data_IF_771130190708
#
_entry.id   IF_771130190708
#
_cell.length_a   1.000
_cell.length_b   1.000
_cell.length_c   1.000
_cell.angle_alpha   90.00
_cell.angle_beta   90.00
_cell.angle_gamma   90.00
#
_symmetry.space_group_name_H-M   'P 1'
#
loop_
_entity.id
_entity.type
_entity.pdbx_description
1 polymer ?
#
# COMPACT_ATOMS: atom_id res chain seq x y z
N UNK A 1 -2.73 -45.50 -0.68
CA UNK A 1 -3.30 -44.16 -1.55
C UNK A 1 -1.91 -43.16 -2.05
N UNK A 2 -1.01 -43.14 -2.74
CA UNK A 2 -1.44 -42.51 -4.01
C UNK A 2 -1.39 -41.05 -3.90
N UNK A 3 -0.61 -40.40 -3.97
CA UNK A 3 0.62 -39.43 -5.27
C UNK A 3 1.62 -38.35 -4.44
N UNK A 4 2.88 -38.63 -4.63
CA UNK A 4 3.68 -38.42 -5.23
C UNK A 4 3.75 -36.98 -6.21
N UNK A 5 4.26 -35.91 -6.24
CA UNK A 5 5.64 -35.69 -6.32
C UNK A 5 6.07 -34.33 -6.51
N UNK A 6 6.84 -33.43 -7.12
CA UNK A 6 8.57 -33.42 -6.81
C UNK A 6 9.38 -32.17 -7.20
N UNK A 7 10.22 -32.06 -6.46
CA UNK A 7 10.90 -30.77 -7.02
C UNK A 7 11.86 -31.04 -7.72
N UNK A 8 12.12 -29.77 -8.01
CA UNK A 8 13.90 -29.31 -8.65
C UNK A 8 14.00 -29.34 -10.24
N UNK A 9 14.34 -28.19 -10.27
CA UNK A 9 16.09 -27.70 -11.19
C UNK A 9 15.96 -27.63 -12.92
N UNK A 10 16.08 -26.82 -13.20
CA UNK A 10 16.37 -26.50 -14.78
C UNK A 10 17.95 -25.54 -15.06
N UNK A 11 18.58 -26.35 -15.32
CA UNK A 11 19.77 -25.40 -16.18
C UNK A 11 20.55 -26.02 -17.08
N UNK A 12 20.81 -25.37 -18.00
CA UNK A 12 22.13 -25.91 -19.26
C UNK A 12 20.91 -25.56 -20.73
N UNK A 13 21.71 -24.47 -21.32
CA UNK A 13 22.25 -23.92 -22.05
C UNK A 13 22.55 -24.80 -23.77
N UNK A 14 22.57 -23.85 -24.58
CA UNK A 14 22.84 -24.50 -26.10
C UNK A 14 22.26 -24.13 -27.10
N UNK A 15 24.02 -23.41 -27.52
CA UNK A 15 23.49 -21.75 -28.87
C UNK A 15 23.14 -22.39 -30.23
N UNK A 16 22.36 -20.97 -30.91
CA UNK A 16 23.09 -20.50 -31.91
C UNK A 16 22.50 -21.00 -33.19
N UNK A 17 21.82 -20.52 -34.16
CA UNK A 17 22.44 -20.62 -35.60
C UNK A 17 21.60 -19.17 -35.95
N UNK A 18 22.23 -18.26 -36.80
CA UNK A 18 21.41 -17.22 -37.36
C UNK A 18 20.93 -17.57 -38.74
N UNK A 19 20.04 -16.22 -39.56
CA UNK A 19 20.75 -15.74 -40.48
C UNK A 19 19.54 -15.30 -41.35
N UNK A 20 19.33 -13.91 -41.65
CA UNK A 20 18.97 -12.94 -43.19
C UNK A 20 17.29 -13.57 -43.57
N UNK A 21 16.66 -12.75 -44.81
CA UNK A 21 16.74 -11.24 -44.60
C UNK A 21 15.37 -10.77 -45.49
N UNK A 22 15.14 -10.11 -46.00
CA UNK A 22 14.81 -8.98 -46.97
C UNK A 22 13.27 -9.96 -47.32
N UNK A 23 12.10 -8.90 -47.90
CA UNK A 23 11.95 -7.80 -48.44
C UNK A 23 10.29 -7.64 -49.07
N UNK A 24 9.91 -6.53 -50.02
CA UNK A 24 9.05 -6.75 -50.80
C UNK A 24 7.38 -6.57 -50.59
N UNK A 25 6.88 -5.90 -51.71
CA UNK A 25 5.91 -4.77 -51.85
C UNK A 25 4.91 -5.35 -52.33
N UNK A 26 3.96 -4.25 -52.39
CA UNK A 26 2.81 -4.13 -53.34
C UNK A 26 1.56 -4.92 -53.65
N UNK A 27 0.46 -4.88 -52.86
CA UNK A 27 -0.83 -4.76 -53.39
C UNK A 27 -2.23 -3.62 -53.17
N UNK A 28 -2.59 -3.03 -54.50
CA UNK A 28 -3.62 -2.92 -54.82
C UNK A 28 -3.80 -3.00 -56.29
N UNK A 29 -5.15 -3.37 -56.77
CA UNK A 29 -5.79 -2.77 -58.02
C UNK A 29 -7.64 -2.42 -57.79
N UNK A 30 -7.58 -1.86 -58.80
CA UNK A 30 -9.45 -1.44 -58.87
C UNK A 30 -10.39 -2.10 -59.34
N UNK A 31 -11.38 -1.78 -59.76
CA UNK A 31 -11.85 -2.30 -60.73
C UNK A 31 -13.78 -3.38 -60.62
N UNK A 32 -14.63 -3.25 -60.07
CA UNK A 32 -15.74 -2.65 -60.55
C UNK A 32 -16.31 -3.16 -62.20
N UNK A 33 -17.96 -3.51 -61.91
CA UNK A 33 -19.02 -3.39 -62.60
C UNK A 33 -19.70 -5.18 -62.82
N UNK A 34 -20.72 -5.49 -63.55
CA UNK A 34 -21.30 -4.92 -64.19
C UNK A 34 -23.12 -5.84 -63.64
N UNK A 35 -24.33 -5.48 -63.88
CA UNK A 35 -25.31 -5.78 -64.23
C UNK A 35 -26.51 -7.17 -64.14
N UNK A 36 -27.38 -6.94 -63.95
CA UNK A 36 -29.02 -7.37 -64.54
C UNK A 36 -29.88 -7.36 -63.54
N UNK A 37 -30.60 -6.56 -63.66
CA UNK A 37 -32.32 -6.51 -64.09
C UNK A 37 -32.75 -6.48 -63.78
N UNK A 38 -34.62 -5.84 -63.32
CA UNK A 38 -36.08 -6.53 -63.67
C UNK A 38 -36.73 -5.42 -62.83
N UNK A 39 -37.77 -5.16 -63.36
CA UNK A 39 -38.87 -4.34 -63.62
C UNK A 39 -39.99 -3.97 -62.56
N UNK A 40 -40.68 -3.05 -62.09
CA UNK A 40 -41.37 -2.93 -61.12
C UNK A 40 -42.99 -2.88 -60.35
N UNK A 41 -43.35 -2.59 -59.71
CA UNK A 41 -44.42 -3.18 -58.86
C UNK A 41 -44.85 -1.83 -57.94
N UNK A 42 -46.09 -1.16 -58.09
CA UNK A 42 -46.42 0.10 -57.76
C UNK A 42 -47.20 0.39 -55.57
N UNK A 43 -46.46 1.70 -55.71
CA UNK A 43 -46.91 2.06 -54.37
C UNK A 43 -48.03 1.14 -53.60
N UNK A 44 -47.42 1.03 -52.12
CA UNK A 44 -48.58 1.91 -50.57
C UNK A 44 -47.62 1.98 -49.76
N UNK A 45 -47.38 2.87 -49.87
CA UNK A 45 -46.44 3.52 -48.56
C UNK A 45 -47.23 3.17 -47.22
N UNK A 46 -46.79 2.06 -46.60
CA UNK A 46 -47.00 2.14 -44.57
C UNK A 46 -46.04 2.96 -44.16
N UNK A 47 -46.43 3.68 -42.88
CA UNK A 47 -45.44 4.53 -42.22
C UNK A 47 -44.17 3.08 -41.58
N UNK A 48 -43.14 3.77 -41.78
CA UNK A 48 -42.27 2.43 -40.64
C UNK A 48 -42.59 2.64 -39.25
N UNK A 49 -43.07 1.96 -38.22
CA UNK A 49 -42.77 2.19 -37.00
C UNK A 49 -41.27 2.33 -36.92
N UNK A 50 -40.93 3.43 -36.01
CA UNK A 50 -39.23 3.59 -35.28
C UNK A 50 -39.05 2.56 -33.94
N UNK A 51 -38.68 1.93 -34.22
CA UNK A 51 -38.35 1.30 -33.09
C UNK A 51 -37.02 1.82 -32.74
N UNK A 52 -37.33 3.18 -32.13
CA UNK A 52 -36.22 3.15 -31.14
C UNK A 52 -36.38 2.53 -29.57
N UNK A 53 -34.91 1.57 -29.62
CA UNK A 53 -34.85 0.93 -28.38
C UNK A 53 -34.67 2.49 -27.59
N UNK A 54 -35.41 2.36 -26.43
CA UNK A 54 -34.67 3.23 -25.22
C UNK A 54 -34.01 2.34 -24.60
N UNK A 55 -32.83 2.46 -24.29
CA UNK A 55 -31.47 1.98 -23.21
C UNK A 55 -32.37 2.29 -22.03
N UNK A 56 -31.83 0.74 -20.99
CA UNK A 56 -32.19 1.19 -19.81
C UNK A 56 -31.29 2.08 -18.90
N UNK A 57 -32.10 3.10 -18.56
CA UNK A 57 -31.35 4.06 -17.78
C UNK A 57 -31.38 3.83 -16.41
N UNK A 58 -30.72 3.13 -15.84
CA UNK A 58 -29.37 3.15 -15.05
C UNK A 58 -30.18 4.16 -14.08
N UNK A 59 -31.23 4.04 -12.47
CA UNK A 59 -31.12 5.26 -12.16
C UNK A 59 -29.98 6.06 -11.37
N UNK A 60 -30.02 7.10 -11.35
CA UNK A 60 -29.03 7.95 -10.91
C UNK A 60 -28.37 7.54 -9.45
N UNK A 61 -27.38 7.10 -9.05
CA UNK A 61 -26.85 6.99 -7.62
C UNK A 61 -27.11 8.08 -6.46
N UNK A 62 -28.06 7.40 -5.39
CA UNK A 62 -28.43 8.51 -4.43
C UNK A 62 -27.83 9.67 -4.11
N UNK A 63 -27.86 10.86 -4.20
CA UNK A 63 -27.36 11.51 -3.55
C UNK A 63 -26.63 11.29 -2.48
N UNK A 64 -25.04 11.54 -2.89
CA UNK A 64 -23.70 11.19 -1.91
C UNK A 64 -24.38 12.63 -0.97
N UNK A 65 -24.60 12.06 0.41
CA UNK A 65 -24.88 12.78 1.64
C UNK A 65 -23.55 12.60 1.88
N UNK A 66 -22.74 13.83 1.85
CA UNK A 66 -21.40 14.29 2.66
C UNK A 66 -21.43 14.61 3.60
N UNK A 67 -21.63 13.25 4.73
CA UNK A 67 -21.68 13.12 6.33
C UNK A 67 -20.37 12.28 5.91
N UNK A 68 -19.36 13.42 6.56
CA UNK A 68 -18.11 12.92 6.64
C UNK A 68 -18.30 11.13 7.34
N UNK A 69 -17.55 10.31 6.61
CA UNK A 69 -17.69 9.39 7.55
C UNK A 69 -15.96 8.48 7.38
N UNK A 70 -16.34 8.45 9.11
CA UNK A 70 -14.55 7.61 9.02
C UNK A 70 -13.98 7.00 8.47
N UNK A 71 -12.52 6.99 8.16
CA UNK A 71 -12.02 6.32 7.57
C UNK A 71 -11.03 5.34 9.13
N UNK A 72 -10.58 3.99 8.82
CA UNK A 72 -9.98 3.29 9.24
C UNK A 72 -8.38 2.48 8.08
N UNK A 73 -7.55 2.25 9.35
CA UNK A 73 -6.34 1.53 8.55
C UNK A 73 -5.92 1.27 9.55
N UNK A 74 -5.10 -0.33 8.76
CA UNK A 74 -4.18 -1.28 9.39
C UNK A 74 -3.16 -1.10 9.41
N UNK A 75 -2.58 -0.66 10.61
CA UNK A 75 -0.99 -0.34 10.18
C UNK A 75 0.08 -1.27 11.32
N UNK A 76 1.38 -0.71 11.41
CA UNK A 76 2.18 -1.47 12.28
C UNK A 76 2.19 -0.09 12.45
N UNK A 77 2.90 0.02 13.95
CA UNK A 77 3.42 1.15 14.72
C UNK A 77 4.15 0.61 16.24
N UNK A 78 5.59 1.20 15.63
CA UNK A 78 6.08 0.87 17.25
C UNK A 78 5.96 0.97 18.58
N UNK A 79 6.44 0.06 19.75
CA UNK A 79 6.14 -0.09 21.23
C UNK A 79 5.90 1.37 21.12
N UNK A 80 5.04 1.79 21.94
CA UNK A 80 4.63 3.07 22.31
C UNK A 80 5.42 3.76 23.37
N UNK A 81 6.37 2.63 24.35
CA UNK A 81 7.50 2.79 24.98
C UNK A 81 8.88 2.82 24.69
N UNK A 82 8.81 2.43 23.08
CA UNK A 82 10.63 2.54 22.50
C UNK A 82 10.69 4.43 22.20
N UNK A 83 12.40 3.93 22.02
CA UNK A 83 12.85 5.09 21.69
C UNK A 83 12.56 5.35 20.11
N UNK A 84 12.12 5.08 19.53
CA UNK A 84 11.30 4.88 17.70
C UNK A 84 10.49 6.08 17.77
N UNK A 85 9.72 5.15 18.54
CA UNK A 85 8.33 5.60 19.07
C UNK A 85 8.31 7.37 19.32
N UNK A 86 9.10 7.36 20.69
CA UNK A 86 9.35 8.83 21.22
C UNK A 86 9.85 10.31 19.97
N UNK A 87 11.02 9.17 19.64
CA UNK A 87 11.55 10.11 18.78
C UNK A 87 10.69 10.47 17.19
N UNK A 88 10.31 9.72 16.67
CA UNK A 88 9.07 9.52 15.77
C UNK A 88 8.27 10.50 16.06
N UNK A 89 6.93 10.55 17.14
CA UNK A 89 6.32 11.24 17.43
C UNK A 89 6.56 12.79 17.89
N UNK A 90 7.73 13.02 18.18
CA UNK A 90 8.68 14.39 18.38
C UNK A 90 9.22 14.95 16.80
N UNK A 91 9.85 14.40 16.18
CA UNK A 91 9.90 14.73 14.50
C UNK A 91 8.89 14.82 13.59
N UNK A 92 7.59 14.14 14.16
CA UNK A 92 6.64 14.65 13.46
C UNK A 92 5.71 15.98 14.07
N UNK A 93 6.07 16.55 15.56
CA UNK A 93 5.49 17.00 16.02
C UNK A 93 4.06 17.06 16.50
N UNK A 94 4.17 15.71 16.68
CA UNK A 94 2.45 15.08 17.42
C UNK A 94 2.54 13.82 17.68
N UNK A 95 1.85 13.55 18.59
CA UNK A 95 1.52 11.78 19.05
C UNK A 95 0.34 11.68 18.83
N UNK A 96 0.06 10.88 17.70
CA UNK A 96 -1.05 10.45 17.15
C UNK A 96 -1.88 9.09 18.27
N UNK A 97 -1.07 9.04 19.64
CA UNK A 97 -2.14 8.13 20.36
C UNK A 97 -2.74 9.09 21.72
N UNK A 98 -1.95 9.73 22.03
CA UNK A 98 -2.96 10.90 22.72
C UNK A 98 -3.15 12.56 22.08
N UNK A 99 -2.91 12.61 20.95
CA UNK A 99 -3.44 13.80 19.80
C UNK A 99 -2.57 14.84 20.44
N UNK A 100 -1.42 14.59 21.29
CA UNK A 100 -0.54 16.09 21.84
C UNK A 100 0.01 16.61 20.75
N UNK A 101 0.65 18.25 20.88
CA UNK A 101 1.19 18.96 19.74
C UNK A 101 2.72 18.81 21.19
N UNK A 102 3.99 17.62 20.12
CA UNK A 102 5.13 17.99 20.75
C UNK A 102 6.12 19.03 20.00
N UNK A 103 7.21 19.47 20.87
CA UNK A 103 8.04 20.52 20.38
C UNK A 103 8.99 19.32 19.32
N UNK A 104 8.95 19.94 18.12
CA UNK A 104 10.05 19.27 17.15
C UNK A 104 11.57 19.67 17.55
N UNK A 105 12.66 18.86 16.75
CA UNK A 105 13.61 19.10 17.21
C UNK A 105 14.27 20.34 16.00
N UNK A 106 15.18 21.12 17.00
CA UNK A 106 16.11 21.72 15.89
C UNK A 106 16.96 20.64 15.10
N UNK A 107 17.14 21.34 13.96
CA UNK A 107 18.61 20.84 13.03
C UNK A 107 19.07 21.90 12.63
N UNK A 108 20.63 21.66 12.38
CA UNK A 108 21.18 22.52 11.90
C UNK A 108 20.75 22.94 10.45
N UNK A 109 20.85 24.24 10.18
CA UNK A 109 20.68 24.63 8.58
C UNK A 109 19.29 24.63 8.34
N UNK A 110 17.85 24.18 9.28
CA UNK A 110 16.75 24.07 8.93
C UNK A 110 15.96 25.11 9.75
N UNK A 111 15.02 26.12 9.42
CA UNK A 111 13.93 26.67 10.21
C UNK A 111 13.25 25.55 10.89
N UNK A 112 12.30 26.15 11.74
CA UNK A 112 11.48 24.93 12.54
C UNK A 112 9.76 25.30 11.45
N UNK A 113 9.82 26.65 10.45
CA UNK A 113 8.54 26.04 9.32
C UNK A 113 9.10 25.50 8.56
N UNK A 114 10.69 25.31 8.20
CA UNK A 114 11.07 23.95 7.07
C UNK A 114 10.32 22.38 7.10
N UNK A 115 10.91 22.97 9.24
CA UNK A 115 10.86 21.28 9.30
C UNK A 115 9.07 20.68 9.28
N UNK A 116 8.24 21.92 9.95
CA UNK A 116 6.59 21.83 9.84
C UNK A 116 6.44 21.46 8.58
N UNK A 117 6.74 22.00 7.69
CA UNK A 117 6.11 21.74 6.26
C UNK A 117 6.34 20.46 5.82
N UNK A 118 7.62 19.96 6.03
CA UNK A 118 8.54 18.89 5.19
C UNK A 118 7.49 17.44 6.16
N UNK A 119 7.31 17.96 7.14
CA UNK A 119 6.64 16.38 7.81
C UNK A 119 5.01 16.76 8.41
N UNK A 120 4.32 18.21 7.71
CA UNK A 120 2.88 18.33 7.70
C UNK A 120 1.65 16.76 7.05
N UNK A 121 2.14 16.42 5.63
CA UNK A 121 1.52 15.24 5.33
C UNK A 121 1.71 14.16 6.54
N UNK A 122 2.81 13.29 6.76
CA UNK A 122 3.28 12.32 7.72
C UNK A 122 2.90 12.71 8.97
N UNK A 123 2.81 13.91 9.70
CA UNK A 123 2.06 14.01 10.63
C UNK A 123 0.66 13.96 10.69
N UNK A 124 0.02 14.26 9.38
CA UNK A 124 -1.58 14.31 9.60
C UNK A 124 -1.79 12.86 9.44
N UNK A 125 -1.23 11.66 8.89
CA UNK A 125 -1.11 9.97 9.25
C UNK A 125 -0.94 9.83 10.82
N UNK A 126 0.04 10.34 11.08
CA UNK A 126 0.32 10.08 12.03
C UNK A 126 1.76 9.05 12.07
N UNK A 127 2.69 8.34 13.10
CA UNK A 127 3.76 7.78 12.62
C UNK A 127 3.83 6.31 12.41
N UNK A 128 4.03 5.56 11.60
CA UNK A 128 3.40 4.02 11.21
C UNK A 128 3.81 3.42 9.62
N UNK A 129 3.99 2.38 9.91
CA UNK A 129 3.52 1.29 8.64
C UNK A 129 2.93 1.02 7.96
N UNK A 130 2.46 1.02 6.53
CA UNK A 130 1.10 0.66 6.18
C UNK A 130 0.83 -0.98 6.14
N UNK A 131 0.09 -1.53 6.92
CA UNK A 131 -0.39 -2.79 6.31
C UNK A 131 -1.53 -3.01 5.69
N UNK A 132 -2.71 -2.35 6.03
CA UNK A 132 -3.99 -2.01 4.97
C UNK A 132 -4.05 -0.70 5.14
N UNK A 133 -4.28 0.15 3.87
CA UNK A 133 -4.53 1.45 3.76
C UNK A 133 -5.35 1.86 3.98
N UNK A 134 -5.73 3.03 4.18
CA UNK A 134 -7.06 3.70 4.43
C UNK A 134 -8.61 2.99 3.66
N UNK A 135 -8.94 2.85 4.36
CA UNK A 135 -10.59 2.58 4.19
C UNK A 135 -11.83 3.28 5.00
N UNK A 136 -12.92 3.21 4.42
CA UNK A 136 -14.61 3.56 4.63
C UNK A 136 -14.82 1.99 5.17
N UNK A 137 -15.62 1.72 5.89
CA UNK A 137 -16.38 0.44 6.46
C UNK A 137 -17.49 0.09 5.41
N UNK A 138 -17.71 -0.69 4.90
CA UNK A 138 -18.71 -1.18 4.11
C UNK A 138 -19.66 -1.07 4.25
N UNK A 139 -21.15 -0.89 3.23
CA UNK A 139 -22.52 -0.65 3.87
C UNK A 139 -22.64 -1.98 4.70
N UNK A 140 -23.17 -1.73 6.61
CA UNK A 140 -24.16 -3.12 6.93
C UNK A 140 -22.69 -3.70 8.04
N UNK A 141 -21.32 -3.28 7.39
CA UNK A 141 -20.45 -3.91 8.60
C UNK A 141 -19.92 -2.00 9.79
N UNK A 142 -19.91 -2.87 11.13
CA UNK A 142 -19.63 -2.38 12.31
C UNK A 142 -18.03 -2.02 12.58
N UNK A 143 -18.10 -1.24 13.52
CA UNK A 143 -16.81 -0.57 14.01
C UNK A 143 -16.24 -2.30 14.42
N UNK A 144 -17.10 -2.38 15.58
CA UNK A 144 -17.35 -3.65 16.57
C UNK A 144 -16.90 -4.91 15.75
N UNK A 145 -17.50 -4.81 14.40
CA UNK A 145 -16.78 -6.15 14.28
C UNK A 145 -15.25 -6.12 13.89
N UNK A 146 -15.49 -4.90 13.08
CA UNK A 146 -13.84 -5.01 12.51
C UNK A 146 -12.50 -4.80 13.88
N UNK A 147 -13.11 -4.35 15.34
CA UNK A 147 -12.48 -4.54 16.33
C UNK A 147 -12.40 -6.74 16.69
N UNK A 148 -13.60 -7.29 16.46
CA UNK A 148 -13.37 -8.54 16.84
C UNK A 148 -12.79 -9.14 15.77
N UNK A 149 -12.32 -8.91 14.30
CA UNK A 149 -11.61 -9.58 13.77
C UNK A 149 -10.56 -9.02 14.00
N UNK A 150 -9.99 -7.76 14.20
CA UNK A 150 -8.61 -7.52 14.18
C UNK A 150 -7.90 -8.24 15.94
N UNK A 151 -8.72 -8.26 16.46
CA UNK A 151 -8.40 -9.13 17.99
C UNK A 151 -8.22 -10.63 17.74
N UNK A 152 -9.16 -10.97 17.06
CA UNK A 152 -8.84 -12.54 16.52
C UNK A 152 -7.89 -12.32 15.10
N UNK A 153 -7.57 -11.56 14.26
CA UNK A 153 -6.74 -11.97 13.43
C UNK A 153 -4.99 -11.67 14.40
N UNK A 154 -5.05 -10.94 14.91
CA UNK A 154 -3.78 -10.83 16.45
C UNK A 154 -3.39 -11.92 16.63
N UNK A 155 -4.42 -12.89 17.40
CA UNK A 155 -4.39 -14.00 18.44
C UNK A 155 -3.63 -15.29 17.47
N UNK A 156 -3.97 -15.13 16.36
CA UNK A 156 -3.50 -15.97 15.04
C UNK A 156 -2.13 -15.79 15.32
N UNK A 157 -1.22 -14.49 15.25
CA UNK A 157 -0.11 -14.06 14.59
C UNK A 157 1.15 -14.85 15.59
N UNK A 158 2.05 -14.77 14.83
CA UNK A 158 3.24 -14.74 16.29
C UNK A 158 4.14 -13.78 15.69
N UNK A 159 4.56 -13.78 17.21
CA UNK A 159 5.59 -12.04 17.38
C UNK A 159 7.07 -12.70 16.56
N UNK A 160 7.61 -11.61 15.84
CA UNK A 160 8.74 -11.94 15.14
C UNK A 160 10.07 -10.51 15.32
N UNK A 161 11.20 -10.74 14.99
CA UNK A 161 12.03 -9.77 14.58
C UNK A 161 11.97 -9.36 13.39
N UNK A 162 11.90 -7.75 12.92
CA UNK A 162 12.41 -7.44 11.72
C UNK A 162 13.85 -7.14 11.68
N UNK A 163 14.40 -7.29 10.34
CA UNK A 163 15.41 -6.38 10.30
C UNK A 163 15.38 -4.67 10.85
N UNK A 164 16.92 -4.59 11.26
CA UNK A 164 17.13 -2.94 12.11
C UNK A 164 16.46 -2.34 10.57
N UNK A 165 16.55 -1.16 10.71
CA UNK A 165 15.88 0.24 10.14
C UNK A 165 17.05 1.17 9.80
N UNK A 166 16.87 1.81 8.27
CA UNK A 166 17.45 2.66 8.14
C UNK A 166 17.03 3.57 7.42
N UNK A 167 17.33 4.95 7.28
CA UNK A 167 16.45 5.71 7.01
C UNK A 167 17.39 6.61 5.17
N UNK A 168 16.06 6.38 4.31
CA UNK A 168 15.67 6.35 3.35
C UNK A 168 15.18 6.99 2.00
N UNK A 169 15.70 7.64 1.26
CA UNK A 169 14.99 8.20 0.22
C UNK A 169 14.03 7.13 -0.27
N UNK A 170 12.50 7.68 -0.78
CA UNK A 170 11.33 6.80 -1.71
C UNK A 170 11.29 7.81 -2.39
N UNK A 171 11.82 7.65 -3.88
CA UNK A 171 11.43 8.53 -4.65
C UNK A 171 11.68 10.27 -3.85
N UNK A 172 10.49 11.31 -4.02
CA UNK A 172 10.26 12.48 -3.28
C UNK A 172 10.87 12.99 -1.84
N UNK A 173 10.52 11.67 -1.51
CA UNK A 173 10.54 11.90 0.28
C UNK A 173 11.06 11.25 1.21
N UNK A 174 11.37 10.96 2.16
CA UNK A 174 12.39 10.58 3.01
C UNK A 174 11.77 9.57 4.80
N UNK A 175 11.74 8.03 4.50
CA UNK A 175 10.73 7.23 5.45
C UNK A 175 12.18 6.41 6.34
N UNK A 176 11.62 5.46 7.18
CA UNK A 176 12.53 4.74 7.88
C UNK A 176 11.96 3.35 6.74
N UNK A 177 13.33 2.21 6.29
CA UNK A 177 13.01 1.17 5.88
C UNK A 177 13.52 0.07 6.48
N UNK A 178 12.99 -1.28 6.42
CA UNK A 178 13.87 -2.50 6.56
C UNK A 178 15.47 -1.91 5.91
N UNK A 179 16.56 -2.93 6.85
CA UNK A 179 17.59 -2.45 6.16
C UNK A 179 18.08 -3.56 5.05
N UNK A 180 17.01 -5.02 5.15
CA UNK A 180 16.96 -6.15 4.33
C UNK A 180 15.74 -6.40 4.09
N UNK A 181 14.96 -7.04 3.50
CA UNK A 181 13.48 -8.13 3.30
C UNK A 181 13.69 -8.43 4.69
N UNK A 182 12.42 -8.60 4.80
CA UNK A 182 11.60 -9.79 5.99
C UNK A 182 10.65 -10.28 5.10
N UNK A 183 10.61 -12.01 5.30
CA UNK A 183 9.60 -12.66 4.77
C UNK A 183 8.09 -12.76 5.56
N UNK A 184 8.48 -12.68 7.04
CA UNK A 184 7.50 -12.65 8.01
C UNK A 184 6.91 -10.89 8.36
N UNK A 185 7.18 -9.85 7.56
CA UNK A 185 6.70 -8.54 7.43
C UNK A 185 5.52 -8.56 6.24
N UNK A 186 6.58 -9.12 4.90
CA UNK A 186 5.97 -9.40 3.90
C UNK A 186 4.51 -10.43 3.97
N UNK A 187 4.69 -11.30 4.23
CA UNK A 187 3.06 -12.12 4.87
C UNK A 187 2.21 -11.82 5.77
N UNK A 188 2.82 -10.72 6.90
CA UNK A 188 1.84 -9.82 7.89
C UNK A 188 1.24 -9.12 7.00
N UNK A 189 1.69 -8.64 6.32
CA UNK A 189 1.44 -7.53 5.25
C UNK A 189 -0.02 -7.83 4.27
N UNK A 190 0.42 -8.73 3.43
CA UNK A 190 -0.40 -10.13 2.74
C UNK A 190 -1.80 -10.29 2.84
N UNK A 191 -1.69 -10.87 4.49
CA UNK A 191 -2.29 -11.58 5.49
C UNK A 191 -3.26 -10.21 5.78
N UNK A 192 -2.79 -8.84 6.12
CA UNK A 192 -3.83 -8.07 6.46
C UNK A 192 -4.69 -7.43 5.57
N UNK A 193 -3.62 -7.55 4.01
CA UNK A 193 -4.65 -7.06 2.64
C UNK A 193 -5.86 -8.15 3.06
N UNK A 194 -5.53 -9.37 2.41
CA UNK A 194 -6.47 -10.46 2.15
C UNK A 194 -7.73 -10.37 3.53
N UNK A 195 -7.25 -10.51 4.69
CA UNK A 195 -8.18 -10.74 5.78
C UNK A 195 -9.41 -9.61 6.32
N UNK A 196 -8.87 -8.28 5.86
CA UNK A 196 -9.92 -7.28 6.10
C UNK A 196 -10.13 -6.37 5.29
N UNK A 197 -10.15 -7.14 4.03
CA UNK A 197 -10.29 -6.50 2.25
C UNK A 197 -12.27 -6.50 2.49
N UNK A 198 -12.96 -7.25 2.91
CA UNK A 198 -13.93 -7.50 3.02
C UNK A 198 -14.71 -6.43 4.40
N UNK A 199 -13.93 -5.63 4.92
CA UNK A 199 -14.34 -4.40 5.59
C UNK A 199 -14.12 -3.30 4.81
N UNK A 200 -14.08 -3.33 3.88
CA UNK A 200 -13.71 -1.85 3.23
C UNK A 200 -15.28 -1.71 1.77
N UNK A 201 -15.53 -0.67 2.08
CA UNK A 201 -16.43 -0.22 1.18
C UNK A 201 -15.57 -0.62 -0.39
N UNK A 202 -16.58 -0.40 -1.59
CA UNK A 202 -16.03 -0.14 -2.76
C UNK A 202 -15.28 1.20 -3.08
N UNK A 203 -14.17 1.45 -3.77
CA UNK A 203 -13.61 2.89 -3.81
C UNK A 203 -14.42 3.67 -4.21
N UNK A 204 -15.07 4.69 -4.43
CA UNK A 204 -15.53 5.70 -5.30
C UNK A 204 -14.88 5.86 -6.67
N UNK A 205 -15.61 5.96 -7.62
CA UNK A 205 -14.96 6.06 -9.17
C UNK A 205 -13.68 6.91 -9.09
N UNK A 206 -13.81 8.38 -9.19
CA UNK A 206 -13.58 9.07 -9.27
C UNK A 206 -11.66 8.77 -8.19
N UNK A 207 -11.92 8.27 -7.27
CA UNK A 207 -11.04 7.72 -6.24
C UNK A 207 -9.96 6.73 -6.82
N UNK A 208 -10.40 6.40 -8.15
CA UNK A 208 -9.69 4.99 -8.73
C UNK A 208 -9.36 5.94 -9.71
N UNK A 209 -10.31 6.64 -10.47
CA UNK A 209 -9.41 7.31 -11.73
C UNK A 209 -8.22 8.41 -10.96
N UNK A 210 -8.38 8.99 -9.89
CA UNK A 210 -7.36 9.89 -9.83
C UNK A 210 -5.83 8.67 -9.49
N UNK A 211 -6.11 7.23 -9.06
CA UNK A 211 -5.08 6.70 -9.02
C UNK A 211 -4.46 6.28 -9.97
N UNK A 212 -5.67 5.94 -11.06
CA UNK A 212 -4.84 5.34 -12.15
C UNK A 212 -4.43 6.36 -12.68
N UNK A 213 -4.55 7.69 -12.62
CA UNK A 213 -3.73 8.99 -13.69
C UNK A 213 -2.39 8.94 -13.11
N UNK A 214 -1.74 7.98 -12.31
CA UNK A 214 -0.17 8.55 -11.67
C UNK A 214 0.82 7.64 -12.06
N UNK A 215 0.62 7.17 -13.35
CA UNK A 215 1.67 6.50 -13.95
C UNK A 215 1.66 4.69 -13.47
N UNK A 216 0.35 4.18 -13.01
CA UNK A 216 0.67 2.97 -12.17
C UNK A 216 1.04 1.73 -13.91
N UNK A 217 1.79 0.90 -13.16
CA UNK A 217 2.31 -0.40 -13.80
C UNK A 217 0.58 -1.26 -14.19
N UNK A 218 0.60 -2.07 -15.46
CA UNK A 218 -0.30 -3.12 -15.35
C UNK A 218 -0.35 -3.43 -14.06
N UNK A 219 0.68 -4.11 -14.18
CA UNK A 219 0.11 -5.03 -12.62
C UNK A 219 -0.08 -4.08 -11.52
N UNK A 220 -0.21 -2.74 -11.08
CA UNK A 220 -0.20 -1.83 -9.88
C UNK A 220 -2.10 -1.96 -9.75
N UNK A 221 -1.76 -1.51 -11.29
CA UNK A 221 -3.88 -1.07 -11.80
C UNK A 221 -4.50 -2.23 -11.24
N UNK A 222 -4.05 -3.47 -11.35
CA UNK A 222 -4.75 -4.88 -11.24
C UNK A 222 -4.84 -4.87 -9.76
N UNK A 223 -4.15 -4.78 -9.27
CA UNK A 223 -3.43 -4.71 -7.39
C UNK A 223 -4.83 -3.66 -7.18
N UNK A 224 -4.76 -2.43 -7.60
CA UNK A 224 -5.60 -1.37 -7.25
C UNK A 224 -7.58 -1.57 -7.56
N UNK A 225 -7.63 -2.54 -8.85
CA UNK A 225 -8.89 -2.44 -8.80
C UNK A 225 -9.02 -4.00 -7.21
N UNK A 226 -8.27 -4.88 -7.41
CA UNK A 226 -8.78 -6.03 -6.49
C UNK A 226 -9.06 -5.59 -4.78
N UNK A 227 -7.51 -4.98 -4.59
CA UNK A 227 -7.44 -4.49 -3.00
C UNK A 227 -7.71 -2.91 -2.49
N UNK A 228 -8.13 -1.95 -3.42
CA UNK A 228 -8.39 -0.79 -3.65
C UNK A 228 -7.40 -0.20 -3.04
N UNK A 229 -5.83 -0.89 -3.83
CA UNK A 229 -4.37 -0.17 -3.48
C UNK A 229 -3.40 -0.44 -4.10
N UNK A 230 -2.62 0.17 -4.99
CA UNK A 230 -1.55 -0.93 -5.81
C UNK A 230 -0.55 -0.94 -4.92
N UNK A 231 0.28 -0.87 -3.63
CA UNK A 231 1.13 -1.08 -3.23
C UNK A 231 1.12 -1.98 -2.25
N UNK A 232 0.50 -3.41 -2.70
CA UNK A 232 -0.03 -4.19 -1.57
C UNK A 232 0.85 -6.02 -2.62
N UNK A 233 0.45 -7.08 -1.67
CA UNK A 233 1.24 -8.17 -1.94
C UNK A 233 2.89 -7.94 -2.71
N UNK A 234 2.77 -7.95 -3.84
CA UNK A 234 4.47 -8.17 -4.55
C UNK A 234 5.06 -6.71 -4.14
N UNK A 235 4.04 -5.77 -4.40
CA UNK A 235 4.39 -4.43 -4.38
C UNK A 235 4.26 -4.03 -3.42
N UNK A 236 4.39 -4.38 -2.20
CA UNK A 236 4.56 -4.38 -1.04
C UNK A 236 5.87 -3.66 -0.15
N UNK A 237 5.74 -2.45 0.41
CA UNK A 237 7.43 -2.25 0.67
C UNK A 237 7.05 -2.10 2.18
N UNK A 238 8.16 -2.23 2.97
CA UNK A 238 7.52 -2.35 4.28
C UNK A 238 8.40 -0.04 4.60
N UNK A 239 7.93 0.77 5.10
CA UNK A 239 8.49 2.13 5.14
C UNK A 239 7.55 2.94 5.82
N UNK A 240 8.36 3.72 7.03
CA UNK A 240 7.59 4.88 7.61
C UNK A 240 7.86 6.12 7.47
N UNK A 241 6.97 6.63 7.28
CA UNK A 241 7.33 7.84 6.77
C UNK A 241 7.89 9.12 7.54
N UNK A 242 8.74 9.59 7.06
CA UNK A 242 9.34 10.88 7.85
C UNK A 242 9.05 12.06 6.97
N UNK A 243 8.95 12.41 6.12
CA UNK A 243 8.61 13.76 5.42
C UNK A 243 7.38 13.47 4.13
N UNK A 244 7.07 14.65 3.39
CA UNK A 244 6.22 14.72 2.50
C UNK A 244 7.58 14.85 1.52
N UNK A 245 6.98 15.54 0.00
CA UNK A 245 7.73 15.03 -1.13
C UNK A 245 8.49 16.40 -0.82
N UNK A 246 9.92 16.48 -1.38
CA UNK A 246 10.73 17.46 -1.05
C UNK A 246 11.60 17.51 -2.47
N UNK A 247 11.32 17.93 -3.07
CA UNK A 247 11.99 18.29 -4.91
C UNK A 247 13.09 18.64 -5.03
N UNK A 248 13.56 19.41 -3.91
CA UNK A 248 15.42 19.51 -4.43
C UNK A 248 16.25 18.63 -3.64
N UNK A 249 16.75 17.50 -4.89
CA UNK A 249 17.43 16.93 -4.23
C UNK A 249 18.43 16.89 -3.37
N UNK A 250 18.83 18.10 -3.48
CA UNK A 250 19.93 18.03 -2.42
C UNK A 250 19.88 18.44 -1.09
N UNK A 251 18.51 19.32 -1.31
CA UNK A 251 18.32 19.37 0.23
C UNK A 251 17.54 18.07 0.65
N UNK A 252 17.03 17.20 0.36
CA UNK A 252 16.56 16.06 0.54
C UNK A 252 17.63 15.19 0.72
N UNK A 253 19.17 14.93 0.35
CA UNK A 253 20.11 14.17 0.52
C UNK A 253 20.81 15.06 2.00
N UNK A 254 20.74 16.59 1.96
CA UNK A 254 21.06 16.66 3.41
C UNK A 254 20.15 16.61 4.44
N UNK A 255 18.92 16.47 4.07
CA UNK A 255 17.98 16.19 5.66
C UNK A 255 18.28 15.01 5.93
N UNK A 256 18.22 13.62 4.85
CA UNK A 256 18.35 12.24 4.86
C UNK A 256 19.75 11.51 5.84
N UNK A 257 20.56 12.71 5.49
CA UNK A 257 22.26 12.62 6.80
C UNK A 257 21.54 13.07 8.14
N UNK A 258 21.03 14.25 8.58
CA UNK A 258 20.68 14.38 9.83
C UNK A 258 19.97 14.06 10.05
N UNK A 259 18.74 13.15 9.71
CA UNK A 259 18.01 12.01 9.88
C UNK A 259 18.60 10.73 10.45
N UNK A 260 19.29 10.89 9.53
CA UNK A 260 20.41 9.06 10.12
C UNK A 260 20.83 9.18 11.22
N UNK A 261 21.57 10.57 11.66
CA UNK A 261 22.23 10.89 12.68
C UNK A 261 20.94 11.04 13.75
N UNK A 262 20.03 11.80 14.22
CA UNK A 262 19.07 12.00 14.88
C UNK A 262 18.58 10.33 15.25
N UNK A 263 18.00 9.60 13.75
CA UNK A 263 16.82 8.59 14.65
C UNK A 263 18.42 7.19 14.64
N UNK A 264 19.76 7.40 14.45
CA UNK A 264 20.13 6.42 14.47
C UNK A 264 20.61 5.56 15.53
N UNK A 265 20.49 6.24 16.91
CA UNK A 265 20.72 5.60 17.93
C UNK A 265 19.34 4.70 18.28
N UNK A 266 18.46 4.91 17.76
CA UNK A 266 17.04 4.07 17.92
C UNK A 266 17.29 2.81 16.65
N UNK A 267 17.57 2.53 15.79
CA UNK A 267 17.77 1.93 14.04
C UNK A 267 18.51 1.27 14.41
N UNK A 268 19.54 0.74 15.99
CA UNK A 268 20.18 -0.80 15.49
C UNK A 268 19.98 -1.84 15.62
N UNK A 269 19.10 -1.68 16.62
CA UNK A 269 18.47 -2.97 17.17
C UNK A 269 17.19 -3.22 15.53
N UNK A 270 16.94 -4.76 16.04
CA UNK A 270 15.80 -5.26 14.95
C UNK A 270 14.91 -4.97 15.68
N UNK A 271 13.72 -5.08 14.65
CA UNK A 271 12.66 -4.13 15.15
C UNK A 271 11.49 -5.30 15.31
N UNK A 272 11.19 -5.02 16.70
CA UNK A 272 10.00 -5.74 17.31
C UNK A 272 8.88 -5.54 16.79
N UNK A 273 8.08 -6.78 15.94
CA UNK A 273 6.80 -6.95 15.92
C UNK A 273 5.67 -7.95 16.49
N UNK A 274 5.07 -7.45 17.22
CA UNK A 274 4.29 -7.80 17.86
C UNK A 274 2.53 -7.49 18.64
N UNK A 275 2.64 -6.72 17.43
CA UNK A 275 1.19 -6.10 17.58
C UNK A 275 0.91 -5.32 15.95
N UNK A 276 -0.35 -5.33 16.14
CA UNK A 276 -0.97 -4.32 14.56
C UNK A 276 -1.43 -3.39 15.19
N UNK A 277 -1.95 -2.35 14.88
CA UNK A 277 -2.40 -1.40 15.28
C UNK A 277 -3.82 -0.81 14.76
N UNK A 278 -5.07 -0.28 14.85
CA UNK A 278 -5.95 0.07 14.28
C UNK A 278 -5.99 1.77 14.56
N UNK A 279 -5.92 2.36 13.32
CA UNK A 279 -5.66 3.90 13.33
C UNK A 279 -6.84 4.75 12.92
N UNK A 280 -7.91 5.60 13.20
CA UNK A 280 -8.84 5.89 12.74
C UNK A 280 -8.77 7.21 12.36
N UNK A 281 -9.49 7.83 11.37
CA UNK A 281 -10.00 9.30 11.43
C UNK A 281 -11.21 9.84 10.70
N UNK A 282 -11.71 10.86 11.75
CA UNK A 282 -13.09 11.08 12.22
C UNK A 282 -13.41 11.29 11.05
N UNK A 283 -12.84 12.54 9.84
CA UNK A 283 -12.78 13.00 8.43
C UNK A 283 -11.67 13.58 8.17
N UNK A 284 -11.77 13.91 6.70
CA UNK A 284 -10.67 13.78 5.36
C UNK A 284 -9.77 15.02 6.07
N UNK A 285 -10.32 16.29 7.24
CA UNK A 285 -9.14 17.24 7.51
C UNK A 285 -9.10 16.80 8.78
N UNK A 286 -9.14 16.09 9.52
CA UNK A 286 -8.87 15.86 10.82
C UNK A 286 -7.30 14.43 10.85
N UNK A 287 -6.66 14.62 11.41
CA UNK A 287 -5.72 13.56 11.68
C UNK A 287 -6.27 12.62 11.75
N UNK A 288 -5.46 11.03 11.24
CA UNK A 288 -5.69 10.33 11.83
C UNK A 288 -4.93 10.16 13.43
N UNK A 289 -5.56 9.41 14.23
CA UNK A 289 -5.47 8.78 15.78
C UNK A 289 -4.99 6.85 15.74
N UNK A 290 -4.17 6.66 16.40
CA UNK A 290 -3.84 5.32 17.14
C UNK A 290 -4.92 5.36 17.85
N UNK A 291 -6.31 4.30 18.08
CA UNK A 291 -7.37 4.20 18.17
C UNK A 291 -6.87 2.98 19.21
N UNK A 292 -6.50 1.85 18.90
CA UNK A 292 -5.96 0.57 19.37
C UNK A 292 -4.92 -0.19 18.90
N UNK A 293 -4.46 -1.01 19.62
CA UNK A 293 -2.76 -1.87 19.67
C UNK A 293 -3.17 -3.34 19.85
N UNK A 294 -3.32 -4.48 18.94
CA UNK A 294 -4.00 -6.02 18.96
C UNK A 294 -2.73 -6.56 19.46
N UNK A 295 -1.91 -7.08 19.97
CA UNK A 295 -1.38 -7.79 20.70
C UNK A 295 -1.15 -9.29 19.80
N UNK A 296 -0.12 -9.69 19.18
CA UNK A 296 -0.04 -11.07 18.59
C UNK A 296 -0.09 -12.50 19.95
N UNK A 297 -0.75 -13.26 19.80
CA UNK A 297 -1.21 -14.46 20.75
C UNK A 297 -0.28 -15.51 20.43
N UNK A 298 1.10 -15.20 19.91
CA UNK A 298 2.40 -15.99 20.15
C UNK A 298 3.23 -15.69 21.29
N UNK A 299 3.74 -16.66 21.97
CA UNK A 299 4.94 -16.07 22.89
C UNK A 299 5.91 -15.90 22.08
N UNK A 300 6.98 -14.62 22.28
CA UNK A 300 8.06 -14.53 21.31
C UNK A 300 8.94 -15.70 21.31
N UNK A 301 9.46 -15.58 20.31
CA UNK A 301 10.41 -17.40 20.50
C UNK A 301 12.01 -17.17 20.87
N UNK A 302 11.80 -17.60 22.33
CA UNK A 302 13.18 -17.84 22.88
C UNK A 302 14.30 -17.52 21.85
N UNK A 303 14.81 -16.45 21.43
CA UNK A 303 16.20 -17.13 20.89
C UNK A 303 17.38 -17.50 22.11
N UNK A 304 17.22 -18.93 21.72
CA UNK A 304 18.33 -19.76 22.40
C UNK A 304 19.46 -19.70 21.60
N UNK A 305 20.46 -18.79 22.04
CA UNK A 305 21.45 -18.83 21.86
C UNK A 305 22.32 -18.74 22.95
N UNK A 306 22.58 -20.05 23.59
CA UNK A 306 23.31 -20.33 24.68
C UNK A 306 24.76 -21.60 24.45
N UNK A 307 25.92 -20.98 24.22
CA UNK A 307 26.59 -21.69 24.33
C UNK A 307 28.15 -21.12 24.88
N UNK A 308 28.08 -21.02 26.57
CA UNK A 308 29.23 -20.56 27.46
C UNK A 308 30.13 -21.86 26.90
N UNK A 309 31.75 -21.23 26.79
CA UNK A 309 32.68 -22.18 26.81
C UNK A 309 32.92 -22.65 28.45
N UNK A 310 32.64 -24.20 28.77
CA UNK A 310 33.05 -24.03 30.22
C UNK A 310 34.35 -24.61 30.03
N UNK A 311 34.91 -23.72 31.31
CA UNK A 311 36.44 -24.54 31.42
C UNK A 311 36.51 -25.48 32.10
N UNK A 312 37.21 -26.44 31.70
CA UNK A 312 37.75 -27.70 32.11
C UNK A 312 39.28 -28.03 32.61
N UNK A 313 40.37 -27.14 33.36
CA UNK A 313 41.42 -27.73 34.11
C UNK A 313 41.91 -28.63 34.20
N UNK A 314 43.07 -29.13 33.91
CA UNK A 314 43.86 -30.11 34.63
C UNK A 314 44.69 -29.96 33.86
#
# INVERSE_FOLDING_TARGET
>A
MLYIGIARQLLEIGESCGLNAEGDAGHRPHVVTKLSSSRPVRSRRRPLQDCSRTAPTTPPDPPVTDTPQPRYAVYYAPPAASRLWRLAQAWLGRDCESDERLAQPALDGWTAEQIAAATESPQHYGFHATLKAPFRLAPGVSLRELHGKLAAFASLQQPFLAPPLKVSAIGPFIALTLSAPSSEMQALAAAAVQDFDGFRAAPASHDLERRLGKGLTPRQQELLHLWGYPYVLEEFRFHMTLTGPLAETARRERLQVQLATFFGPALTEPVPVREISLYSQASAEGPFLLAERFRFGGAPAASDGHSGQEQTTA
#
